data_IF_644554799548
#
_entry.id   IF_644554799548
#
_cell.length_a   1.000
_cell.length_b   1.000
_cell.length_c   1.000
_cell.angle_alpha   90.00
_cell.angle_beta   90.00
_cell.angle_gamma   90.00
#
_symmetry.space_group_name_H-M   'P 1'
#
loop_
_entity.id
_entity.type
_entity.pdbx_description
1 polymer ?
#
# COMPACT_ATOMS: atom_id res chain seq x y z
N UNK A 1 60.65 -26.52 6.43
CA UNK A 1 59.58 -26.93 6.56
C UNK A 1 58.31 -26.14 6.48
N UNK A 2 58.52 -26.24 8.26
CA UNK A 2 57.12 -24.63 8.61
C UNK A 2 57.14 -23.68 8.03
N UNK A 3 57.84 -23.05 7.18
CA UNK A 3 58.21 -21.84 6.61
C UNK A 3 57.40 -21.70 5.28
N UNK A 4 57.53 -23.21 4.67
CA UNK A 4 56.59 -23.45 3.43
C UNK A 4 55.33 -23.31 4.15
N UNK A 5 54.98 -24.35 4.79
CA UNK A 5 52.94 -25.01 5.60
C UNK A 5 52.82 -23.44 5.60
N UNK A 6 53.28 -22.72 6.34
CA UNK A 6 52.98 -21.12 6.80
C UNK A 6 52.44 -20.15 5.61
N UNK A 7 53.82 -20.37 3.97
CA UNK A 7 53.24 -19.24 3.17
C UNK A 7 52.15 -20.03 2.62
N UNK A 8 52.16 -21.77 2.42
CA UNK A 8 50.74 -22.40 1.57
C UNK A 8 49.78 -22.00 2.15
N UNK A 9 49.33 -22.08 3.94
CA UNK A 9 48.28 -21.89 4.52
C UNK A 9 47.82 -20.05 4.26
N UNK A 10 48.67 -18.87 4.06
CA UNK A 10 48.37 -17.83 4.12
C UNK A 10 47.92 -17.46 2.35
N UNK A 11 48.68 -18.47 1.86
CA UNK A 11 48.22 -18.14 0.17
C UNK A 11 46.65 -18.90 -0.50
N UNK A 12 46.67 -20.05 0.35
CA UNK A 12 45.33 -20.28 0.39
C UNK A 12 44.40 -19.66 0.94
N UNK A 13 44.70 -18.80 2.36
CA UNK A 13 43.49 -17.94 2.55
C UNK A 13 43.58 -17.08 1.88
N UNK A 14 44.60 -16.40 1.08
CA UNK A 14 44.11 -15.15 -0.36
C UNK A 14 43.51 -15.88 -1.16
N UNK A 15 43.21 -17.09 -1.71
CA UNK A 15 42.18 -17.62 -3.10
C UNK A 15 41.48 -17.84 -2.14
N UNK A 16 40.68 -17.76 -0.70
CA UNK A 16 39.64 -18.36 -0.64
C UNK A 16 38.31 -17.06 -1.59
N UNK A 17 37.99 -17.97 -2.47
CA UNK A 17 37.05 -16.99 -3.36
C UNK A 17 35.70 -17.15 -2.82
N UNK A 18 35.77 -16.29 -1.75
CA UNK A 18 34.48 -15.66 -1.23
C UNK A 18 33.72 -14.78 -2.33
N UNK A 19 32.44 -15.34 -2.72
CA UNK A 19 31.69 -14.89 -3.69
C UNK A 19 31.61 -13.01 -3.40
N UNK A 20 32.10 -11.99 -4.35
CA UNK A 20 31.98 -10.94 -3.92
C UNK A 20 30.02 -10.35 -3.94
N UNK A 21 30.20 -9.46 -3.07
CA UNK A 21 28.77 -9.00 -2.43
C UNK A 21 27.34 -9.08 -4.00
N UNK A 22 27.82 -8.76 -5.04
CA UNK A 22 26.65 -8.74 -6.22
C UNK A 22 27.19 -10.18 -6.45
N UNK A 23 27.40 -10.89 -6.29
CA UNK A 23 27.37 -12.08 -7.03
C UNK A 23 26.56 -13.24 -5.42
N UNK A 24 27.13 -12.82 -4.61
CA UNK A 24 25.78 -13.56 -3.55
C UNK A 24 24.48 -13.14 -3.95
N UNK A 25 24.43 -11.66 -3.95
CA UNK A 25 23.01 -11.36 -4.38
C UNK A 25 22.41 -11.62 -5.53
N UNK A 26 23.14 -11.82 -6.47
CA UNK A 26 22.20 -12.50 -7.76
C UNK A 26 21.88 -13.65 -7.10
N UNK A 27 22.91 -14.81 -6.96
CA UNK A 27 22.98 -15.98 -6.10
C UNK A 27 21.40 -15.95 -5.37
N UNK A 28 21.47 -15.43 -4.71
CA UNK A 28 20.32 -15.26 -3.73
C UNK A 28 18.49 -15.01 -4.62
N UNK A 29 18.39 -13.73 -5.43
CA UNK A 29 17.72 -13.39 -5.64
C UNK A 29 17.01 -14.52 -6.95
N UNK A 30 18.21 -15.53 -7.29
CA UNK A 30 17.71 -16.74 -8.18
C UNK A 30 17.24 -17.77 -7.46
N UNK A 31 17.82 -17.99 -6.10
CA UNK A 31 17.32 -18.91 -5.01
C UNK A 31 15.89 -18.36 -4.45
N UNK A 32 15.93 -17.50 -4.10
CA UNK A 32 14.21 -16.88 -3.66
C UNK A 32 13.37 -17.10 -4.81
N UNK A 33 13.99 -16.56 -6.44
CA UNK A 33 12.83 -17.26 -7.32
C UNK A 33 12.83 -17.89 -7.49
N UNK A 34 13.31 -19.67 -7.62
CA UNK A 34 13.19 -21.01 -7.74
C UNK A 34 12.34 -21.12 -6.35
N UNK A 35 12.32 -20.50 -5.07
CA UNK A 35 11.54 -21.26 -4.28
C UNK A 35 9.97 -20.45 -4.25
N UNK A 36 10.16 -18.88 -4.68
CA UNK A 36 8.63 -18.50 -5.18
C UNK A 36 8.01 -19.50 -6.16
N UNK A 37 8.53 -19.99 -6.83
CA UNK A 37 8.16 -20.75 -8.16
C UNK A 37 7.05 -21.92 -7.90
N UNK A 38 7.58 -22.45 -6.42
CA UNK A 38 7.13 -23.47 -5.61
C UNK A 38 5.95 -23.11 -4.64
N UNK A 39 6.07 -21.53 -4.71
CA UNK A 39 5.12 -21.13 -3.56
C UNK A 39 5.87 -20.84 -1.70
N UNK A 40 6.86 -21.68 -1.80
CA UNK A 40 8.05 -21.19 -0.36
C UNK A 40 8.02 -19.88 -0.16
N UNK A 41 7.52 -18.84 -0.17
CA UNK A 41 7.43 -17.93 0.19
C UNK A 41 8.74 -17.51 1.72
N UNK A 42 8.53 -18.75 2.50
CA UNK A 42 9.16 -18.19 3.38
C UNK A 42 11.01 -18.35 3.25
N UNK A 43 11.15 -19.64 2.48
CA UNK A 43 12.82 -20.07 2.13
C UNK A 43 13.03 -19.15 1.03
N UNK A 44 12.43 -18.35 0.13
CA UNK A 44 12.40 -16.94 -0.57
C UNK A 44 13.20 -15.91 0.51
N UNK A 45 12.19 -15.14 1.36
CA UNK A 45 13.12 -14.54 2.50
C UNK A 45 14.09 -14.76 2.68
N UNK A 46 14.29 -15.83 3.18
CA UNK A 46 15.30 -16.64 4.17
C UNK A 46 16.38 -16.36 3.38
N UNK A 47 16.20 -17.01 2.31
CA UNK A 47 17.64 -16.39 1.23
C UNK A 47 18.09 -15.09 0.64
N UNK A 48 16.96 -14.39 0.81
CA UNK A 48 17.38 -13.04 0.38
C UNK A 48 18.25 -12.32 1.63
N UNK A 49 17.35 -12.62 2.76
CA UNK A 49 17.59 -11.80 4.02
C UNK A 49 19.22 -12.15 4.63
N UNK A 50 19.59 -13.53 4.16
CA UNK A 50 20.76 -14.25 4.67
C UNK A 50 21.75 -13.41 4.31
N UNK A 51 21.62 -12.33 3.00
CA UNK A 51 22.68 -11.65 2.66
C UNK A 51 22.92 -10.17 3.08
N UNK A 52 22.05 -9.82 4.35
CA UNK A 52 21.46 -8.44 4.40
C UNK A 52 20.84 -7.86 3.77
N UNK A 53 19.93 -6.27 3.92
CA UNK A 53 19.31 -5.75 3.13
C UNK A 53 19.80 -4.88 2.32
N UNK A 54 19.84 -5.26 0.94
CA UNK A 54 20.47 -4.61 -0.33
C UNK A 54 19.40 -3.32 -0.65
N UNK A 55 19.31 -2.42 0.00
CA UNK A 55 18.37 -0.94 -0.37
C UNK A 55 18.42 -0.47 -1.54
N UNK A 56 19.57 -0.68 -2.22
CA UNK A 56 20.29 0.14 -3.84
C UNK A 56 20.08 -1.07 -4.84
N UNK A 57 19.48 -1.85 -4.90
CA UNK A 57 19.33 -3.34 -5.80
C UNK A 57 17.78 -3.35 -6.13
N UNK A 58 17.34 -3.25 -7.36
CA UNK A 58 15.70 -3.00 -7.82
C UNK A 58 15.51 -4.38 -8.07
N UNK A 59 16.61 -5.12 -8.64
CA UNK A 59 15.71 -7.12 -8.62
C UNK A 59 15.59 -7.73 -7.24
N UNK A 60 16.86 -7.30 -6.02
CA UNK A 60 16.58 -7.59 -4.94
C UNK A 60 15.45 -7.59 -4.03
N UNK A 61 14.99 -5.93 -3.74
CA UNK A 61 14.11 -5.21 -3.73
C UNK A 61 12.25 -5.91 -4.13
N UNK A 62 12.63 -6.07 -5.39
CA UNK A 62 11.32 -6.86 -6.14
C UNK A 62 11.22 -8.22 -5.67
N UNK A 63 12.01 -8.89 -5.64
CA UNK A 63 12.03 -10.01 -5.32
C UNK A 63 11.68 -10.51 -3.94
N UNK A 64 12.11 -9.88 -2.86
CA UNK A 64 12.32 -9.75 -1.40
C UNK A 64 10.24 -9.22 -1.29
N UNK A 65 9.90 -7.87 -2.00
CA UNK A 65 8.90 -7.76 -1.96
C UNK A 65 7.58 -8.96 -2.54
N UNK A 66 8.48 -9.21 -3.13
CA UNK A 66 7.23 -10.43 -4.04
C UNK A 66 6.86 -11.41 -2.93
N UNK A 67 8.20 -12.04 -2.17
CA UNK A 67 7.89 -13.20 -1.23
C UNK A 67 7.45 -12.83 -0.03
N UNK A 68 6.99 -11.42 0.50
CA UNK A 68 6.35 -11.30 1.51
C UNK A 68 5.10 -11.04 1.20
N UNK A 69 4.86 -10.95 -0.24
CA UNK A 69 3.37 -10.62 -0.54
C UNK A 69 2.66 -12.05 -1.49
N UNK A 70 3.85 -13.11 -1.19
CA UNK A 70 3.67 -14.44 -1.36
C UNK A 70 2.83 -14.91 -0.12
N UNK A 71 3.74 -14.61 1.27
CA UNK A 71 2.82 -14.81 2.46
C UNK A 71 1.69 -14.25 2.73
N UNK A 72 1.39 -13.53 2.18
CA UNK A 72 -0.22 -12.59 2.40
C UNK A 72 -1.07 -13.02 1.51
N UNK A 73 -0.55 -14.33 0.34
CA UNK A 73 -1.57 -14.79 -0.75
C UNK A 73 -1.28 -14.11 -1.89
N UNK A 74 -1.02 -13.25 -2.07
CA UNK A 74 -0.76 -12.08 -3.14
C UNK A 74 -0.23 -12.81 -4.69
N UNK A 75 -0.21 -12.98 -5.80
CA UNK A 75 0.14 -13.26 -6.53
C UNK A 75 -0.38 -12.75 -7.96
N UNK A 76 1.22 -12.01 -8.45
CA UNK A 76 0.77 -11.39 -9.68
C UNK A 76 0.02 -11.37 -10.98
N UNK A 77 0.47 -13.24 -10.98
CA UNK A 77 -0.87 -13.98 -12.07
C UNK A 77 -2.38 -13.60 -11.54
N UNK A 78 -2.82 -13.97 -10.72
CA UNK A 78 -4.01 -13.63 -10.14
C UNK A 78 -4.59 -12.78 -10.50
N UNK A 79 -3.95 -11.75 -10.08
CA UNK A 79 -3.82 -10.03 -9.78
C UNK A 79 -4.16 -9.48 -11.32
N UNK A 80 -3.23 -10.21 -12.42
CA UNK A 80 -3.84 -9.66 -14.02
C UNK A 80 -4.87 -10.65 -14.49
N UNK A 81 -5.31 -11.75 -13.94
CA UNK A 81 -5.66 -12.95 -14.37
C UNK A 81 -7.51 -12.36 -14.13
N UNK A 82 -7.53 -12.18 -12.89
CA UNK A 82 -9.18 -12.18 -12.08
C UNK A 82 -9.17 -10.71 -11.20
N UNK A 83 -7.89 -10.41 -10.98
CA UNK A 83 -8.73 -9.29 -9.98
C UNK A 83 -8.61 -7.74 -10.84
N UNK A 84 -7.38 -7.31 -11.56
CA UNK A 84 -7.37 -5.62 -11.88
C UNK A 84 -8.64 -5.78 -12.71
N UNK A 85 -9.27 -6.79 -13.54
CA UNK A 85 -11.06 -6.04 -14.44
C UNK A 85 -12.35 -5.84 -13.63
N UNK A 86 -11.32 -5.96 -11.78
CA UNK A 86 -12.67 -5.58 -11.05
C UNK A 86 -12.41 -4.64 -10.43
N UNK A 87 -11.57 -3.48 -10.79
CA UNK A 87 -11.04 -2.23 -10.12
C UNK A 87 -11.95 -1.37 -10.25
N UNK A 88 -13.14 -1.22 -11.30
CA UNK A 88 -13.95 -0.19 -11.80
C UNK A 88 -15.14 -0.51 -11.34
N UNK A 89 -15.67 -1.66 -10.55
CA UNK A 89 -17.01 -2.44 -10.66
C UNK A 89 -17.32 -2.96 -9.15
N UNK A 90 -18.37 -2.48 -8.48
CA UNK A 90 -19.47 -1.89 -8.87
C UNK A 90 -18.98 -0.30 -8.96
N UNK A 91 -17.93 0.24 -8.52
CA UNK A 91 -17.72 1.72 -7.95
C UNK A 91 -16.13 2.09 -8.43
N UNK A 92 -15.63 2.57 -8.92
CA UNK A 92 -13.91 2.81 -8.96
C UNK A 92 -13.22 2.74 -7.70
N UNK A 93 -12.29 1.89 -7.93
CA UNK A 93 -11.36 1.60 -6.65
C UNK A 93 -12.43 0.89 -5.65
N UNK A 94 -13.54 0.82 -6.01
CA UNK A 94 -15.02 -0.29 -4.57
C UNK A 94 -14.63 -1.34 -4.89
N UNK A 95 -14.91 -1.84 -6.03
CA UNK A 95 -14.34 -3.27 -7.09
C UNK A 95 -12.91 -4.14 -6.20
N UNK A 96 -11.89 -3.26 -5.92
CA UNK A 96 -10.71 -3.60 -5.27
C UNK A 96 -10.85 -4.53 -3.95
N UNK A 97 -12.36 -4.82 -3.39
CA UNK A 97 -12.75 -5.43 -2.35
C UNK A 97 -13.36 -6.54 -3.00
N UNK A 98 -13.05 -7.07 -4.24
CA UNK A 98 -13.30 -8.11 -4.83
C UNK A 98 -12.16 -8.85 -5.02
N UNK A 99 -11.08 -8.06 -4.99
CA UNK A 99 -9.39 -8.89 -5.30
C UNK A 99 -9.81 -10.54 -4.69
N UNK A 100 -8.97 -11.16 -5.09
CA UNK A 100 -8.75 -12.52 -4.41
C UNK A 100 -8.59 -12.61 -3.08
N UNK A 101 -7.60 -12.08 -3.10
CA UNK A 101 -6.98 -11.73 -1.11
C UNK A 101 -7.86 -10.68 -0.19
N UNK A 102 -9.06 -9.78 -0.90
CA UNK A 102 -8.86 -9.03 -0.22
C UNK A 102 -10.42 -9.53 0.74
N UNK A 103 -11.47 -10.18 0.28
CA UNK A 103 -12.32 -11.04 0.79
C UNK A 103 -11.73 -12.27 1.69
N UNK A 104 -10.77 -12.24 2.08
CA UNK A 104 -10.07 -13.10 3.33
C UNK A 104 -11.30 -12.64 4.27
N UNK A 105 -11.59 -13.22 5.13
CA UNK A 105 -12.12 -13.62 6.52
C UNK A 105 -10.96 -13.19 7.86
N UNK A 106 -11.43 -11.91 7.79
CA UNK A 106 -10.27 -11.30 9.39
C UNK A 106 -11.13 -11.86 10.86
N UNK A 107 -10.39 -12.53 11.46
CA UNK A 107 -10.96 -12.91 12.59
C UNK A 107 -10.74 -12.35 14.01
N UNK A 108 -9.81 -11.52 13.63
CA UNK A 108 -8.85 -10.35 14.68
C UNK A 108 -8.95 -8.96 13.96
N UNK A 109 -8.60 -7.96 14.95
CA UNK A 109 -8.33 -6.75 14.50
C UNK A 109 -8.02 -6.67 12.92
N UNK A 110 -7.93 -5.89 11.90
CA UNK A 110 -7.15 -5.60 11.00
C UNK A 110 -5.67 -5.60 10.74
N UNK A 111 -4.76 -4.80 11.77
CA UNK A 111 -3.78 -4.72 11.89
C UNK A 111 -3.09 -5.84 12.55
N UNK A 112 -3.74 -6.85 12.96
CA UNK A 112 -3.11 -8.16 13.66
C UNK A 112 -3.25 -9.30 12.60
N UNK A 113 -3.86 -9.30 11.29
CA UNK A 113 -4.12 -10.07 10.47
C UNK A 113 -2.40 -10.37 9.43
N UNK A 114 -1.95 -11.44 9.86
CA UNK A 114 -0.63 -11.69 9.57
C UNK A 114 -0.60 -11.69 8.08
N UNK A 115 -1.43 -11.81 7.45
CA UNK A 115 -1.40 -11.39 5.41
C UNK A 115 -1.45 -9.93 5.59
N UNK A 116 -2.29 -9.30 6.31
CA UNK A 116 -2.25 -7.90 5.89
C UNK A 116 -0.92 -7.61 6.33
N UNK A 117 -0.41 -7.80 7.85
CA UNK A 117 1.19 -7.26 8.03
C UNK A 117 2.54 -7.61 6.99
N UNK A 118 2.28 -8.86 6.26
CA UNK A 118 2.89 -9.31 4.77
C UNK A 118 2.72 -8.67 3.73
N UNK A 119 1.77 -8.14 3.60
CA UNK A 119 1.44 -7.30 2.28
C UNK A 119 1.90 -5.84 2.63
N UNK A 120 1.28 -5.52 3.55
CA UNK A 120 2.03 -4.04 3.76
C UNK A 120 3.58 -4.20 4.29
N UNK A 121 4.08 -5.11 4.81
CA UNK A 121 5.80 -5.67 4.55
C UNK A 121 6.35 -5.18 3.43
N UNK A 122 5.83 -5.77 2.38
CA UNK A 122 6.14 -6.06 0.98
C UNK A 122 6.10 -4.48 0.28
N UNK A 123 4.87 -3.84 0.87
CA UNK A 123 4.56 -2.37 0.22
C UNK A 123 5.63 -1.31 0.84
N UNK A 124 5.99 -1.69 2.27
CA UNK A 124 7.08 -0.78 2.83
C UNK A 124 8.15 -1.37 2.31
N UNK A 125 8.37 -2.47 1.59
CA UNK A 125 10.30 -2.50 0.96
C UNK A 125 10.11 -1.95 -0.48
N UNK A 126 9.04 -1.74 -1.09
CA UNK A 126 9.40 -1.19 -2.06
C UNK A 126 8.93 0.52 -2.53
N UNK A 127 8.14 0.91 -1.08
CA UNK A 127 7.91 2.26 -0.65
C UNK A 127 8.83 3.35 -0.24
N UNK A 128 9.64 2.42 0.39
CA UNK A 128 11.00 3.28 0.70
C UNK A 128 12.17 2.35 0.55
N UNK A 129 12.38 2.27 -1.02
CA UNK A 129 12.96 1.60 -1.80
C UNK A 129 14.42 2.49 -2.03
N UNK A 130 15.41 2.39 -1.63
CA UNK A 130 16.68 3.56 -1.85
C UNK A 130 17.11 3.89 -0.32
N UNK A 131 16.43 3.03 0.37
CA UNK A 131 16.94 3.37 1.46
C UNK A 131 16.41 4.89 2.28
N UNK A 132 15.18 5.50 1.77
CA UNK A 132 14.05 6.40 1.83
C UNK A 132 14.17 6.24 3.20
N UNK A 133 14.01 7.65 4.39
CA UNK A 133 13.71 7.81 5.50
C UNK A 133 12.49 7.19 6.12
N UNK A 134 11.94 6.44 6.47
CA UNK A 134 10.23 5.97 6.89
C UNK A 134 9.89 6.87 8.19
N UNK A 135 10.56 7.26 8.27
CA UNK A 135 9.79 7.71 9.47
C UNK A 135 9.60 9.53 9.06
N UNK A 136 10.40 10.79 8.60
CA UNK A 136 10.15 11.91 7.96
C UNK A 136 10.11 12.23 6.68
N UNK A 137 10.02 11.49 5.90
CA UNK A 137 10.53 11.20 4.11
C UNK A 137 9.06 10.85 3.47
N UNK A 138 8.43 11.31 2.88
CA UNK A 138 7.08 11.32 1.78
C UNK A 138 7.69 9.84 0.74
N UNK A 139 7.44 9.08 0.72
CA UNK A 139 7.72 7.97 -0.28
C UNK A 139 7.36 8.52 -1.79
N UNK A 140 7.74 9.80 -2.10
CA UNK A 140 7.41 9.66 -3.51
C UNK A 140 7.69 8.85 -4.64
N UNK A 141 7.25 9.07 -5.64
CA UNK A 141 8.09 7.96 -6.83
C UNK A 141 8.76 9.20 -7.49
N UNK A 142 9.19 10.05 -7.25
CA UNK A 142 9.92 11.29 -7.51
C UNK A 142 11.75 11.13 -6.34
N UNK A 143 11.13 11.00 -5.08
CA UNK A 143 12.33 10.91 -4.32
C UNK A 143 12.83 9.19 -4.58
N UNK A 144 12.53 8.07 -4.98
CA UNK A 144 12.57 6.61 -5.41
C UNK A 144 13.59 6.93 -6.64
N UNK A 145 13.02 7.70 -7.34
CA UNK A 145 13.86 8.04 -8.98
C UNK A 145 15.08 8.09 -8.74
N UNK A 146 15.52 8.66 -7.52
CA UNK A 146 16.93 9.58 -7.37
C UNK A 146 17.97 8.29 -6.78
N UNK A 147 17.21 7.31 -6.45
CA UNK A 147 18.00 6.06 -6.18
C UNK A 147 18.54 5.25 -7.11
N UNK A 148 17.36 4.82 -8.33
CA UNK A 148 17.15 4.16 -9.37
C UNK A 148 17.31 4.56 -10.29
N UNK A 149 17.77 3.42 -11.49
CA UNK A 149 17.54 3.97 -12.93
C UNK A 149 16.03 4.34 -13.19
N UNK A 150 15.56 5.37 -14.46
CA UNK A 150 14.10 5.33 -14.61
C UNK A 150 13.34 3.60 -14.81
N UNK A 151 13.91 2.88 -16.17
CA UNK A 151 13.59 1.84 -15.76
C UNK A 151 13.45 0.69 -14.72
N UNK A 152 13.98 0.89 -13.94
CA UNK A 152 13.67 0.52 -12.41
C UNK A 152 12.90 1.13 -11.41
N UNK A 153 12.69 1.87 -11.48
CA UNK A 153 12.06 2.78 -10.72
C UNK A 153 10.25 2.16 -11.11
N UNK A 154 10.30 2.11 -12.81
CA UNK A 154 8.89 2.23 -13.11
C UNK A 154 8.51 1.13 -12.53
N UNK A 155 9.59 0.00 -12.61
CA UNK A 155 8.86 -1.42 -12.36
C UNK A 155 8.92 -1.69 -10.90
N UNK A 156 9.54 -1.11 -10.33
CA UNK A 156 9.13 -0.94 -8.74
C UNK A 156 7.64 -0.07 -8.09
N UNK A 157 7.54 1.16 -9.16
CA UNK A 157 6.33 1.52 -8.70
C UNK A 157 5.44 1.05 -9.26
N UNK A 158 5.33 -0.02 -10.35
CA UNK A 158 4.05 -0.62 -10.93
C UNK A 158 3.92 -2.20 -9.85
N UNK A 159 5.59 -2.63 -9.60
CA UNK A 159 4.88 -3.35 -8.47
C UNK A 159 4.46 -3.33 -6.89
N UNK A 160 4.69 -2.03 -6.68
CA UNK A 160 4.23 -1.39 -5.89
C UNK A 160 2.44 -0.81 -5.86
N UNK A 161 2.26 -0.49 -7.28
CA UNK A 161 1.07 0.13 -7.37
C UNK A 161 0.20 -1.17 -7.22
N UNK A 162 0.31 -2.35 -8.21
CA UNK A 162 -0.18 -3.93 -7.60
C UNK A 162 -0.83 -4.00 -6.39
N UNK A 163 0.56 -4.36 -5.35
CA UNK A 163 0.07 -4.47 -4.06
C UNK A 163 -0.59 -3.50 -3.32
N UNK A 164 0.09 -1.89 -3.52
CA UNK A 164 -1.02 -1.05 -3.23
C UNK A 164 -2.74 -1.21 -3.03
N UNK A 165 -2.92 -1.54 -4.60
CA UNK A 165 -4.28 -1.68 -4.88
C UNK A 165 -4.97 -2.78 -4.26
N UNK A 166 -4.41 -4.14 -4.10
CA UNK A 166 -4.56 -4.87 -3.50
C UNK A 166 -5.13 -4.76 -1.54
N UNK A 167 -4.00 -4.30 -1.27
CA UNK A 167 -4.00 -3.70 0.23
C UNK A 167 -5.01 -2.79 0.49
N UNK A 168 -4.99 -1.49 -0.49
CA UNK A 168 -6.71 -1.13 -0.46
C UNK A 168 -7.58 -1.95 -0.37
N UNK A 169 -7.99 -2.74 -1.07
CA UNK A 169 -8.94 -3.58 -1.09
C UNK A 169 -9.16 -4.44 0.28
N UNK A 170 -8.24 -4.93 0.93
CA UNK A 170 -8.33 -5.72 2.11
C UNK A 170 -9.48 -4.58 3.41
N UNK A 171 -8.35 -3.10 2.99
CA UNK A 171 -9.02 -2.09 3.75
C UNK A 171 -10.16 -1.88 3.80
N UNK A 172 -10.39 -1.47 2.75
CA UNK A 172 -11.85 -1.11 2.20
C UNK A 172 -13.14 -2.54 2.54
N UNK A 173 -12.48 -3.63 2.21
CA UNK A 173 -13.50 -4.58 2.37
C UNK A 173 -14.10 -5.23 4.14
N UNK A 174 -12.99 -4.50 4.25
CA UNK A 174 -12.91 -4.61 6.24
C UNK A 174 -13.56 -3.59 7.13
N UNK A 175 -13.38 -2.36 6.67
CA UNK A 175 -13.79 -1.11 7.03
C UNK A 175 -15.42 -0.62 6.42
N UNK A 176 -15.36 -1.00 5.42
CA UNK A 176 -15.93 -0.72 4.49
C UNK A 176 -17.10 -1.72 4.77
N UNK A 177 -17.22 -2.38 5.36
CA UNK A 177 -18.10 -3.85 5.25
C UNK A 177 -18.87 -3.83 3.91
N UNK A 178 -17.72 -4.23 3.00
CA UNK A 178 -18.38 -4.83 1.76
C UNK A 178 -18.62 -6.19 1.63
N UNK A 179 -19.68 -6.03 0.71
CA UNK A 179 -20.75 -7.54 0.10
C UNK A 179 -19.62 -8.64 -0.65
N UNK A 180 -20.08 -9.73 -0.75
CA UNK A 180 -19.36 -10.72 -1.57
C UNK A 180 -19.48 -10.31 -3.34
N UNK A 181 -20.52 -9.27 -3.54
CA UNK A 181 -20.31 -8.16 -4.59
C UNK A 181 -20.10 -7.18 -4.83
N UNK A 182 -18.93 -6.60 -3.66
CA UNK A 182 -18.33 -5.43 -3.15
C UNK A 182 -19.09 -4.58 -3.37
N UNK A 183 -20.62 -4.45 -2.96
CA UNK A 183 -21.42 -3.40 -2.61
C UNK A 183 -20.88 -2.68 -0.73
N UNK A 184 -20.93 -1.85 -0.64
CA UNK A 184 -20.51 -1.20 0.46
C UNK A 184 -21.77 -1.44 1.94
N UNK A 185 -21.41 -1.70 3.06
CA UNK A 185 -22.68 -1.60 4.28
C UNK A 185 -23.43 -2.85 3.93
N UNK A 186 -23.16 -3.24 3.13
CA UNK A 186 -24.21 -5.01 2.82
C UNK A 186 -23.37 -6.00 2.71
N UNK A 187 -21.83 -6.28 4.04
CA UNK A 187 -21.26 -6.91 4.17
C UNK A 187 -22.10 -8.22 5.54
N UNK A 188 -21.48 -8.79 6.18
CA UNK A 188 -21.67 -9.48 7.61
C UNK A 188 -21.91 -8.45 8.80
N UNK A 189 -20.93 -7.22 8.94
CA UNK A 189 -20.62 -6.30 9.77
C UNK A 189 -22.33 -5.60 9.84
N UNK A 190 -22.56 -4.68 10.25
CA UNK A 190 -23.65 -3.88 10.38
C UNK A 190 -22.96 -2.32 10.37
N UNK A 191 -22.15 -1.84 9.93
CA UNK A 191 -21.56 -0.45 9.86
C UNK A 191 -21.92 0.18 8.44
N UNK A 192 -22.10 1.47 7.88
CA UNK A 192 -22.84 2.03 7.30
C UNK A 192 -21.82 2.66 6.50
N UNK A 193 -20.78 3.25 7.40
CA UNK A 193 -19.69 4.48 7.44
C UNK A 193 -18.29 3.75 7.42
N UNK A 194 -16.46 4.08 6.97
CA UNK A 194 -15.99 3.90 7.39
C UNK A 194 -16.07 4.39 8.88
N UNK A 195 -16.41 5.71 9.56
CA UNK A 195 -15.85 6.14 10.79
C UNK A 195 -17.25 7.28 10.83
N UNK A 196 -17.07 7.70 12.16
CA UNK A 196 -18.17 8.35 12.76
C UNK A 196 -18.36 9.80 12.70
N UNK A 197 -17.18 10.29 11.69
CA UNK A 197 -17.71 11.45 10.98
C UNK A 197 -17.83 12.81 12.25
N UNK A 198 -17.76 12.56 13.13
CA UNK A 198 -18.26 13.24 14.61
C UNK A 198 -17.37 14.90 14.22
N UNK A 199 -16.35 14.47 14.29
CA UNK A 199 -15.62 15.46 14.24
C UNK A 199 -14.52 16.29 12.73
N UNK A 200 -15.17 15.60 11.73
CA UNK A 200 -15.27 16.12 10.25
C UNK A 200 -15.65 17.64 10.60
N UNK A 201 -15.30 18.47 9.81
CA UNK A 201 -15.39 19.81 9.41
C UNK A 201 -17.04 19.65 9.26
N UNK A 202 -18.00 21.14 9.13
CA UNK A 202 -19.10 21.06 9.27
C UNK A 202 -20.12 20.76 7.66
N UNK A 203 -19.07 21.53 6.73
CA UNK A 203 -19.64 21.25 5.48
C UNK A 203 -19.13 19.79 5.10
N UNK A 204 -18.27 18.96 5.52
CA UNK A 204 -18.00 17.59 5.09
C UNK A 204 -19.32 17.42 5.59
N UNK A 205 -19.58 17.48 7.02
CA UNK A 205 -21.04 16.61 7.61
C UNK A 205 -21.69 17.12 6.38
N UNK A 206 -21.99 18.21 6.01
CA UNK A 206 -23.46 18.52 5.18
C UNK A 206 -23.35 17.70 4.13
N UNK A 207 -21.88 17.74 3.51
CA UNK A 207 -22.14 17.12 2.12
C UNK A 207 -21.96 15.36 2.18
N UNK A 208 -21.53 15.25 2.89
CA UNK A 208 -21.84 12.99 3.21
C UNK A 208 -23.11 12.93 3.65
N UNK A 209 -24.03 13.81 4.66
CA UNK A 209 -24.98 13.53 4.71
C UNK A 209 -26.25 13.25 3.57
N UNK A 210 -25.65 14.52 2.78
CA UNK A 210 -26.45 14.85 1.37
C UNK A 210 -26.44 14.27 0.35
N UNK A 211 -25.63 13.13 0.71
CA UNK A 211 -24.94 11.62 0.11
C UNK A 211 -26.34 10.55 -0.19
N UNK A 212 -26.63 9.83 -1.14
CA UNK A 212 -27.64 9.07 -1.55
C UNK A 212 -27.45 7.81 -1.04
N UNK A 213 -26.13 7.61 -0.24
CA UNK A 213 -25.52 6.06 -0.18
C UNK A 213 -25.85 6.14 1.15
N UNK A 214 -24.65 4.38 1.43
CA UNK A 214 -25.22 4.07 3.17
C UNK A 214 -24.99 4.61 3.98
N UNK A 215 -23.66 5.61 4.03
CA UNK A 215 -23.38 6.35 4.72
C UNK A 215 -23.87 7.65 4.85
N UNK A 216 -25.51 7.43 5.54
CA UNK A 216 -25.72 8.54 5.65
C UNK A 216 -26.29 9.24 7.23
N UNK A 217 -25.89 8.23 8.32
CA UNK A 217 -26.22 8.09 9.38
C UNK A 217 -24.78 8.92 10.58
N UNK A 218 -24.05 10.10 9.71
CA UNK A 218 -22.73 10.21 9.62
C UNK A 218 -22.06 11.29 11.36
N UNK A 219 -23.05 11.24 12.37
CA UNK A 219 -23.11 11.82 13.62
C UNK A 219 -22.96 10.35 14.58
N UNK A 220 -23.60 9.08 14.10
CA UNK A 220 -23.71 8.31 15.22
C UNK A 220 -22.31 7.13 14.94
N UNK A 221 -21.72 6.92 16.21
CA UNK A 221 -20.78 5.77 16.29
C UNK A 221 -21.20 4.58 16.18
N UNK A 222 -22.60 4.22 15.78
CA UNK A 222 -22.83 2.72 15.66
C UNK A 222 -22.76 2.55 13.84
N UNK A 223 -22.88 3.79 13.55
CA UNK A 223 -22.85 3.98 12.02
C UNK A 223 -21.38 3.35 11.56
N UNK A 224 -20.48 3.48 12.47
CA UNK A 224 -18.64 3.56 11.79
C UNK A 224 -18.34 1.93 12.19
N UNK A 225 -17.24 2.00 11.46
CA UNK A 225 -16.90 0.60 11.60
C UNK A 225 -16.34 0.38 13.11
N UNK A 226 -16.85 -0.10 14.26
CA UNK A 226 -16.20 -0.56 15.77
C UNK A 226 -14.83 0.28 15.95
N UNK A 227 -13.99 -0.39 15.18
CA UNK A 227 -12.29 -0.04 15.21
C UNK A 227 -12.03 1.21 14.55
N UNK A 228 -12.79 2.22 14.03
CA UNK A 228 -12.66 3.40 13.66
C UNK A 228 -13.76 4.27 14.39
N UNK A 229 -14.58 3.55 14.87
CA UNK A 229 -15.59 4.48 15.53
C UNK A 229 -14.55 5.31 16.68
N UNK A 230 -15.25 6.34 17.18
CA UNK A 230 -14.47 7.69 18.30
C UNK A 230 -14.29 7.23 19.23
N UNK A 231 -15.37 5.71 19.57
CA UNK A 231 -15.17 5.53 21.43
C UNK A 231 -13.61 4.48 21.14
N UNK A 232 -13.45 4.20 19.82
CA UNK A 232 -11.28 3.75 20.34
C UNK A 232 -10.84 5.01 20.44
N UNK A 233 -9.11 4.44 21.53
CA UNK A 233 -8.18 5.64 21.57
C UNK A 233 -8.01 6.07 20.28
N UNK A 234 -7.68 7.83 20.62
CA UNK A 234 -7.59 8.69 19.38
C UNK A 234 -5.99 8.25 18.85
N UNK A 235 -5.28 7.37 19.85
CA UNK A 235 -3.84 7.03 19.09
C UNK A 235 -3.95 5.89 18.03
N UNK A 236 -4.62 5.17 18.94
CA UNK A 236 -5.50 3.62 17.62
C UNK A 236 -5.88 3.85 16.38
N UNK A 237 -7.23 5.37 17.07
CA UNK A 237 -8.03 5.47 15.71
C UNK A 237 -7.14 5.89 14.66
N UNK A 238 -6.31 7.44 15.23
CA UNK A 238 -5.78 7.59 13.98
C UNK A 238 -4.67 6.83 13.62
N UNK A 239 -4.08 6.12 13.77
CA UNK A 239 -2.85 5.28 13.24
C UNK A 239 -3.81 4.09 12.13
N UNK A 240 -5.45 3.76 12.36
CA UNK A 240 -5.49 2.75 11.67
C UNK A 240 -6.63 3.83 10.71
N UNK A 241 -6.50 4.80 10.61
CA UNK A 241 -7.48 5.88 9.63
C UNK A 241 -6.07 6.20 8.81
N UNK A 242 -4.99 6.81 9.29
CA UNK A 242 -3.76 6.84 8.50
C UNK A 242 -3.35 5.77 7.35
N UNK A 243 -3.55 4.21 7.74
CA UNK A 243 -3.32 3.70 6.83
C UNK A 243 -4.00 3.89 5.58
N UNK A 244 -5.88 3.69 6.17
CA UNK A 244 -6.32 4.31 4.87
C UNK A 244 -5.94 5.38 3.95
N UNK A 245 -5.54 6.24 4.17
CA UNK A 245 -5.10 7.84 3.82
C UNK A 245 -3.87 7.33 3.00
N UNK A 246 -2.64 7.04 3.58
CA UNK A 246 -1.77 6.56 2.96
C UNK A 246 -1.67 5.63 1.60
N UNK A 247 -2.22 4.24 1.72
CA UNK A 247 -3.04 3.48 0.92
C UNK A 247 -3.80 4.17 -0.23
N UNK A 248 -4.22 5.32 -0.21
CA UNK A 248 -5.03 5.97 -1.05
C UNK A 248 -4.18 6.74 -1.68
N UNK A 249 -3.62 7.60 -1.08
CA UNK A 249 -2.56 8.78 -1.51
C UNK A 249 -1.47 8.07 -2.39
N UNK A 250 -1.21 6.95 -1.87
CA UNK A 250 -0.28 5.99 -3.08
C UNK A 250 -0.53 5.59 -3.83
N UNK A 251 -1.81 5.12 -4.07
CA UNK A 251 -2.51 4.97 -5.49
C UNK A 251 -2.70 6.12 -6.31
N UNK A 252 -3.14 7.16 -6.18
CA UNK A 252 -2.71 8.12 -6.88
C UNK A 252 -1.71 9.24 -6.90
N UNK A 253 -0.57 8.89 -6.64
CA UNK A 253 0.75 9.15 -6.02
C UNK A 253 1.25 8.21 -7.64
N UNK A 254 1.27 7.15 -7.81
CA UNK A 254 2.17 6.04 -8.40
C UNK A 254 1.57 5.76 -9.28
N UNK A 255 0.24 5.80 -9.40
CA UNK A 255 -0.99 5.58 -10.75
C UNK A 255 0.09 6.26 -12.20
N UNK A 256 -0.11 7.92 -11.93
CA UNK A 256 0.38 8.53 -13.36
C UNK A 256 1.80 7.86 -14.05
N UNK A 257 2.67 8.04 -12.89
CA UNK A 257 4.25 7.31 -13.00
C UNK A 257 4.40 5.92 -13.65
N UNK A 258 3.09 5.21 -13.35
CA UNK A 258 2.62 3.64 -13.63
C UNK A 258 2.36 3.89 -15.40
N UNK A 259 1.13 4.50 -15.35
CA UNK A 259 0.69 5.19 -16.52
C UNK A 259 1.71 5.43 -17.55
N UNK A 260 2.35 6.38 -17.41
CA UNK A 260 3.56 6.83 -18.55
C UNK A 260 4.58 5.87 -19.03
N UNK A 261 4.64 4.78 -17.48
CA UNK A 261 5.79 4.23 -17.83
C UNK A 261 5.36 2.67 -18.80
N UNK A 262 3.82 2.61 -18.86
CA UNK A 262 3.25 1.21 -19.39
C UNK A 262 2.27 1.01 -20.74
N UNK A 263 1.68 2.29 -20.67
CA UNK A 263 0.62 2.59 -21.54
C UNK A 263 1.28 3.39 -22.95
N UNK A 264 1.06 2.79 -24.00
CA UNK A 264 1.64 3.80 -25.02
C UNK A 264 1.28 5.04 -25.24
N UNK A 265 2.17 5.88 -25.46
CA UNK A 265 1.72 7.09 -25.64
C UNK A 265 0.47 8.12 -26.31
N UNK A 266 -0.03 7.27 -27.42
CA UNK A 266 -1.43 7.29 -27.93
C UNK A 266 -2.43 7.37 -26.87
N UNK A 267 -2.06 6.38 -25.93
CA UNK A 267 -3.51 5.77 -25.09
C UNK A 267 -3.17 6.87 -23.53
N UNK A 268 -2.64 6.97 -23.74
CA UNK A 268 -1.91 8.00 -22.06
C UNK A 268 -2.98 9.13 -21.71
N UNK A 269 -3.58 9.89 -23.10
CA UNK A 269 -4.57 10.87 -23.13
C UNK A 269 -5.82 10.54 -22.18
N UNK A 270 -5.92 9.27 -22.44
CA UNK A 270 -7.58 8.83 -21.99
C UNK A 270 -7.13 8.66 -20.35
N UNK A 271 -6.29 7.67 -19.81
CA UNK A 271 -6.03 7.30 -18.84
C UNK A 271 -5.32 8.39 -17.85
N UNK A 272 -4.81 9.87 -18.35
CA UNK A 272 -4.51 10.52 -17.51
C UNK A 272 -5.96 11.36 -17.68
N UNK A 273 -6.68 11.88 -18.41
CA UNK A 273 -8.31 12.13 -18.16
C UNK A 273 -9.15 11.68 -17.17
N UNK A 274 -9.34 10.26 -16.94
CA UNK A 274 -9.89 9.92 -16.15
C UNK A 274 -8.73 10.14 -14.37
N UNK A 275 -7.55 10.44 -14.42
CA UNK A 275 -7.00 10.54 -13.13
C UNK A 275 -7.85 11.80 -12.56
N UNK A 276 -7.96 12.98 -13.72
CA UNK A 276 -7.68 14.18 -13.39
C UNK A 276 -9.47 14.48 -13.06
N UNK A 277 -10.18 13.38 -12.98
CA UNK A 277 -11.29 13.55 -12.02
C UNK A 277 -10.64 13.71 -10.78
N UNK A 278 -10.39 12.43 -10.29
CA UNK A 278 -9.83 12.02 -9.44
C UNK A 278 -8.57 13.32 -8.32
N UNK A 279 -7.95 14.16 -9.13
CA UNK A 279 -7.29 15.43 -8.44
C UNK A 279 -8.21 16.63 -8.42
N UNK A 280 -9.44 16.68 -9.07
CA UNK A 280 -10.43 17.49 -9.13
C UNK A 280 -11.18 17.34 -7.64
N UNK A 281 -11.45 16.36 -7.75
CA UNK A 281 -12.29 16.08 -6.33
C UNK A 281 -10.87 15.89 -5.30
N UNK A 282 -10.00 15.84 -5.43
CA UNK A 282 -9.05 16.11 -4.23
C UNK A 282 -8.85 17.80 -4.29
N UNK A 283 -9.24 18.32 -4.84
CA UNK A 283 -8.80 19.92 -5.23
C UNK A 283 -10.03 20.36 -4.54
N UNK A 284 -11.62 19.87 -4.75
CA UNK A 284 -12.97 20.41 -4.28
C UNK A 284 -12.71 20.07 -2.30
N UNK A 285 -12.15 18.82 -2.38
CA UNK A 285 -11.85 18.61 -0.81
C UNK A 285 -11.17 19.74 -0.08
N UNK A 286 -10.07 19.86 -0.77
CA UNK A 286 -9.08 20.68 0.37
C UNK A 286 -9.85 22.11 -0.20
N UNK A 287 -10.83 22.95 -1.01
CA UNK A 287 -11.36 24.14 -0.98
C UNK A 287 -12.42 23.92 -0.30
N UNK A 288 -12.82 23.08 -0.12
CA UNK A 288 -14.13 22.30 1.26
C UNK A 288 -13.54 22.13 2.33
N UNK A 289 -12.35 22.22 2.83
CA UNK A 289 -11.60 22.04 4.21
C UNK A 289 -9.90 21.89 4.00
N UNK A 290 -9.74 23.42 4.13
CA UNK A 290 -8.61 23.53 3.21
C UNK A 290 -7.62 22.96 4.60
N UNK A 291 -7.68 22.30 5.33
CA UNK A 291 -7.08 21.79 6.60
C UNK A 291 -7.20 20.17 5.91
N UNK A 292 -7.78 19.62 5.44
CA UNK A 292 -7.14 18.44 4.97
C UNK A 292 -6.02 18.64 3.65
N UNK A 293 -5.40 19.94 3.14
CA UNK A 293 -4.55 19.49 2.36
C UNK A 293 -3.02 18.75 2.45
N UNK A 294 -2.82 18.83 3.82
CA UNK A 294 -1.63 17.94 4.41
C UNK A 294 -1.96 16.44 4.31
N UNK A 295 -3.07 16.34 5.36
CA UNK A 295 -3.75 14.57 4.66
C UNK A 295 -3.89 14.16 3.25
N UNK A 296 -4.33 15.02 2.15
CA UNK A 296 -3.82 14.46 0.91
C UNK A 296 -2.90 14.14 0.16
N UNK A 297 -2.26 15.03 0.85
CA UNK A 297 -0.59 14.75 0.24
C UNK A 297 0.51 13.91 1.19
N UNK A 298 0.03 13.25 2.30
CA UNK A 298 0.37 12.13 2.92
C UNK A 298 0.33 10.97 2.38
N UNK A 299 1.89 10.49 2.41
CA UNK A 299 2.20 8.96 1.31
C UNK A 299 2.87 8.23 2.45
N UNK A 300 3.81 8.69 3.50
CA UNK A 300 4.22 8.19 4.67
C UNK A 300 3.79 8.05 6.26
N UNK A 301 3.33 6.75 6.50
CA UNK A 301 2.57 6.57 7.97
C UNK A 301 2.93 6.99 9.33
N UNK A 302 4.38 6.38 9.25
CA UNK A 302 4.70 7.70 10.51
C UNK A 302 4.77 9.10 10.26
N UNK A 303 4.83 10.14 9.18
CA UNK A 303 4.07 11.29 9.10
C UNK A 303 2.86 11.49 9.39
N UNK A 304 1.68 10.88 8.94
CA UNK A 304 0.64 10.66 9.14
C UNK A 304 0.17 10.59 10.58
N UNK A 305 1.00 10.02 11.31
CA UNK A 305 0.83 9.41 12.71
C UNK A 305 1.18 10.68 13.94
N UNK A 306 2.57 10.86 13.79
CA UNK A 306 3.00 12.28 14.08
C UNK A 306 3.09 13.90 14.31
N UNK A 307 2.32 14.05 12.57
CA UNK A 307 2.21 15.08 12.06
C UNK A 307 0.97 15.32 12.97
N UNK A 308 1.05 17.18 13.63
CA UNK A 308 0.05 17.56 14.31
C UNK A 308 -0.97 18.33 13.78
N UNK A 309 -0.40 18.45 11.95
CA UNK A 309 -1.18 19.17 10.99
C UNK A 309 -2.14 18.13 10.64
N UNK A 310 -2.21 17.01 10.90
CA UNK A 310 -2.87 15.40 10.52
C UNK A 310 -3.82 15.37 11.73
N UNK A 311 -5.04 15.95 11.78
CA UNK A 311 -5.65 15.37 13.13
C UNK A 311 -6.79 14.67 12.84
N UNK A 312 -7.27 13.47 13.59
CA UNK A 312 -8.19 12.96 13.65
C UNK A 312 -9.45 13.77 12.83
N UNK A 313 -9.79 14.93 12.92
CA UNK A 313 -10.96 15.69 11.92
C UNK A 313 -10.30 16.08 10.74
N UNK A 314 -9.13 16.08 10.13
CA UNK A 314 -8.90 16.46 9.13
C UNK A 314 -9.23 15.01 8.46
N UNK A 315 -8.23 13.97 9.05
CA UNK A 315 -8.16 12.46 8.44
C UNK A 315 -10.05 12.03 8.51
N UNK A 316 -11.05 12.49 9.34
CA UNK A 316 -12.73 11.80 8.79
C UNK A 316 -12.83 13.12 7.62
N UNK A 317 -12.51 14.26 7.93
CA UNK A 317 -12.70 15.11 6.58
C UNK A 317 -12.89 14.70 5.27
N UNK A 318 -11.50 14.21 5.49
CA UNK A 318 -10.79 13.30 4.09
C UNK A 318 -11.03 11.38 3.81
N UNK A 319 -11.64 11.40 4.44
CA UNK A 319 -12.74 10.00 4.35
C UNK A 319 -14.18 10.47 4.12
N UNK A 320 -14.49 11.58 4.71
CA UNK A 320 -16.05 11.54 4.01
C UNK A 320 -15.98 12.13 3.10
N UNK A 321 -15.11 12.72 1.99
CA UNK A 321 -15.45 12.60 0.76
C UNK A 321 -14.77 12.08 -0.12
N UNK A 322 -13.24 11.66 0.12
CA UNK A 322 -12.42 10.95 -0.66
C UNK A 322 -13.08 8.91 -0.23
N UNK A 323 -13.09 8.52 0.56
CA UNK A 323 -13.46 7.11 0.73
C UNK A 323 -14.89 6.72 0.61
N UNK A 324 -15.95 8.08 1.37
CA UNK A 324 -17.01 7.75 1.17
C UNK A 324 -17.55 7.77 -0.17
N UNK A 325 -16.96 8.80 -1.28
CA UNK A 325 -17.19 8.89 -2.53
C UNK A 325 -16.20 8.26 -3.41
N UNK A 326 -15.38 7.55 -3.39
CA UNK A 326 -15.06 6.30 -3.96
C UNK A 326 -15.52 5.13 -4.18
N UNK A 327 -15.95 4.34 -2.78
CA UNK A 327 -16.34 3.19 -2.46
C UNK A 327 -17.44 2.88 -2.81
N UNK A 328 -18.37 3.98 -3.25
CA UNK A 328 -19.98 3.39 -3.48
C UNK A 328 -20.60 2.55 -4.36
#
# INVERSE_FOLDING_TARGET
MLKYLILFSTVFMLLSCGKNTDEATAEAILTANIALSKGNCQTAIDALEANGRVNNNAPYLKTLASAYACKAGYSTLTFFTSDIAKTVVPAPLGGTTLYSTSSATVTTTLQNDQKFKDLQKAIDILLYAGGIDSTNTEPTSAERARYFSSSEAADINSQLLYMVLVQLGRYMYHYGDSSVTGVKASGVRSNTCFTSYVNADGDVKTAVAAGTDSCSNILNDTAAHVELASAVTAATRKTRLCQGVVLLNGVFAILPDVITSVIPVAQQAAALAALNVLNLAKVALIAADATTATVASTLNQTVCEDNTQVSVSNIESYFGLMFEGIFQ
#
